data_IF_922506752476
#
_entry.id   IF_922506752476
#
_cell.length_a   1.000
_cell.length_b   1.000
_cell.length_c   1.000
_cell.angle_alpha   90.00
_cell.angle_beta   90.00
_cell.angle_gamma   90.00
#
_symmetry.space_group_name_H-M   'P 1'
#
loop_
_entity.id
_entity.type
_entity.pdbx_description
1 polymer ?
#
# COMPACT_ATOMS: atom_id res chain seq x y z
N UNK A 1 -27.75 0.49 -27.72
CA UNK A 1 -29.16 0.08 -26.87
C UNK A 1 -28.08 -0.46 -26.02
N UNK A 2 -28.04 -0.43 -24.42
CA UNK A 2 -27.84 -0.74 -23.76
C UNK A 2 -28.27 -2.08 -23.40
N UNK A 3 -27.90 -3.11 -22.86
CA UNK A 3 -29.00 -4.48 -21.81
C UNK A 3 -28.55 -4.59 -20.93
N UNK A 4 -27.26 -4.43 -20.50
CA UNK A 4 -26.15 -4.57 -19.33
C UNK A 4 -25.17 -3.95 -19.66
N UNK A 5 -24.97 -3.06 -18.51
CA UNK A 5 -23.52 -2.60 -17.89
C UNK A 5 -22.84 -3.01 -16.68
N UNK A 6 -21.29 -3.66 -17.00
CA UNK A 6 -20.04 -4.13 -15.94
C UNK A 6 -19.62 -2.80 -15.69
N UNK A 7 -19.83 -2.81 -14.14
CA UNK A 7 -18.51 -1.51 -13.90
C UNK A 7 -17.66 -2.23 -12.76
N UNK A 8 -16.43 -2.00 -12.93
CA UNK A 8 -15.14 -2.59 -12.37
C UNK A 8 -14.41 -1.19 -11.65
N UNK A 9 -14.56 -1.34 -10.64
CA UNK A 9 -13.44 -0.19 -9.68
C UNK A 9 -14.02 -0.21 -8.06
N UNK A 10 -13.42 0.35 -7.48
CA UNK A 10 -13.63 0.25 -5.90
C UNK A 10 -15.10 0.93 -5.29
N UNK A 11 -14.76 1.65 -3.85
CA UNK A 11 -16.03 2.16 -3.30
C UNK A 11 -16.48 3.27 -4.44
N UNK A 12 -15.84 4.50 -4.51
CA UNK A 12 -16.17 5.24 -5.78
C UNK A 12 -16.96 5.20 -6.54
N UNK A 13 -16.59 3.95 -7.70
CA UNK A 13 -16.75 3.53 -8.69
C UNK A 13 -18.73 3.09 -8.44
N UNK A 14 -18.35 2.18 -7.40
CA UNK A 14 -19.76 1.36 -6.98
C UNK A 14 -21.06 2.54 -6.56
N UNK A 15 -20.65 3.38 -5.91
CA UNK A 15 -21.32 4.26 -5.57
C UNK A 15 -21.76 4.67 -6.93
N UNK A 16 -21.14 5.17 -7.90
CA UNK A 16 -21.74 5.94 -9.32
C UNK A 16 -22.51 4.78 -9.96
N UNK A 17 -22.25 3.34 -10.09
CA UNK A 17 -22.89 2.26 -10.37
C UNK A 17 -24.50 2.07 -9.48
N UNK A 18 -24.80 2.24 -8.84
CA UNK A 18 -25.44 2.71 -7.77
C UNK A 18 -26.50 3.48 -8.10
N UNK A 19 -26.01 4.77 -7.99
CA UNK A 19 -26.72 5.53 -8.91
C UNK A 19 -27.65 5.81 -10.34
N UNK A 20 -26.28 4.69 -10.88
CA UNK A 20 -27.42 4.77 -12.66
C UNK A 20 -27.69 3.53 -12.41
N UNK A 21 -28.09 2.59 -11.62
CA UNK A 21 -28.97 1.41 -11.36
C UNK A 21 -30.55 2.50 -10.87
N UNK A 22 -30.28 3.42 -9.59
CA UNK A 22 -31.50 3.89 -8.94
C UNK A 22 -31.98 4.57 -10.93
N UNK A 23 -31.45 5.12 -10.89
CA UNK A 23 -31.92 6.01 -12.13
C UNK A 23 -32.45 5.33 -13.34
N UNK A 24 -31.83 3.90 -13.93
CA UNK A 24 -32.13 3.16 -14.81
C UNK A 24 -33.87 2.58 -14.03
N UNK A 25 -33.64 2.15 -12.90
CA UNK A 25 -35.19 1.72 -12.35
C UNK A 25 -36.29 2.91 -12.15
N UNK A 26 -35.51 4.20 -12.14
CA UNK A 26 -37.03 5.33 -11.75
C UNK A 26 -37.11 5.84 -13.47
N UNK A 27 -36.66 5.36 -14.33
CA UNK A 27 -36.93 5.65 -15.88
C UNK A 27 -37.71 4.23 -16.66
N UNK A 28 -37.96 3.00 -16.10
CA UNK A 28 -38.11 2.22 -15.97
C UNK A 28 -37.80 1.41 -17.40
N UNK A 29 -35.91 1.83 -17.17
CA UNK A 29 -34.71 1.19 -18.19
C UNK A 29 -34.77 -0.76 -18.18
N UNK A 30 -35.22 -1.20 -18.71
CA UNK A 30 -34.28 -2.75 -18.31
C UNK A 30 -33.41 -2.87 -18.83
N UNK A 31 -32.34 -2.27 -17.98
CA UNK A 31 -31.00 -2.41 -17.71
C UNK A 31 -30.14 -3.05 -16.50
N UNK A 32 -29.56 -3.65 -16.67
CA UNK A 32 -28.67 -4.48 -15.58
C UNK A 32 -27.54 -4.22 -15.52
N UNK A 33 -27.52 -3.75 -13.97
CA UNK A 33 -26.30 -3.05 -13.55
C UNK A 33 -25.78 -3.44 -13.00
N UNK A 34 -24.49 -4.14 -12.89
CA UNK A 34 -23.50 -5.38 -12.22
C UNK A 34 -22.13 -4.34 -11.88
N UNK A 35 -21.83 -4.77 -10.59
CA UNK A 35 -20.97 -3.89 -9.78
C UNK A 35 -19.64 -5.07 -9.85
N UNK A 36 -18.12 -5.02 -10.42
CA UNK A 36 -17.36 -6.10 -10.06
C UNK A 36 -16.28 -5.41 -9.08
N UNK A 37 -15.87 -5.81 -7.98
CA UNK A 37 -15.40 -5.14 -6.89
C UNK A 37 -13.93 -5.12 -7.18
N UNK A 38 -12.80 -3.71 -7.88
CA UNK A 38 -11.75 -3.77 -7.93
C UNK A 38 -10.97 -3.36 -7.13
N UNK A 39 -10.08 -3.85 -6.04
CA UNK A 39 -8.97 -3.21 -5.05
C UNK A 39 -7.59 -3.70 -4.77
N UNK A 40 -6.67 -3.76 -4.54
CA UNK A 40 -5.67 -4.08 -4.48
C UNK A 40 -5.15 -4.50 -3.13
N UNK A 41 -5.78 -3.34 -2.29
CA UNK A 41 -5.94 -2.86 -1.10
C UNK A 41 -6.63 -4.27 0.04
N UNK A 42 -7.32 -5.03 -0.75
CA UNK A 42 -8.24 -6.51 -0.35
C UNK A 42 -8.99 -5.86 0.90
N UNK A 43 -10.00 -4.95 0.73
CA UNK A 43 -9.89 -4.23 1.71
C UNK A 43 -11.84 -4.30 1.72
N UNK A 44 -12.08 -5.22 1.02
CA UNK A 44 -14.00 -5.55 0.61
C UNK A 44 -14.50 -6.02 1.94
N UNK A 45 -15.41 -5.80 2.19
CA UNK A 45 -15.52 -6.49 3.49
C UNK A 45 -16.67 -7.79 2.74
N UNK A 46 -16.60 -9.07 3.31
CA UNK A 46 -17.30 -10.59 3.16
C UNK A 46 -16.84 -10.94 1.48
N UNK A 47 -15.54 -10.40 1.36
CA UNK A 47 -14.55 -10.79 0.48
C UNK A 47 -13.08 -11.35 0.69
N UNK A 48 -13.11 -12.66 1.11
CA UNK A 48 -11.80 -13.04 1.51
C UNK A 48 -10.47 -12.61 0.48
N UNK A 49 -10.58 -12.49 -0.75
CA UNK A 49 -9.57 -11.51 -1.55
C UNK A 49 -10.57 -11.08 -2.52
N UNK A 50 -9.56 -9.86 -3.57
CA UNK A 50 -10.12 -8.94 -4.41
C UNK A 50 -9.36 -9.21 -5.41
N UNK A 51 -9.08 -9.21 -6.77
CA UNK A 51 -8.52 -9.04 -7.71
C UNK A 51 -7.07 -8.26 -7.92
N UNK A 52 -6.02 -8.53 -7.83
CA UNK A 52 -5.25 -8.10 -7.69
C UNK A 52 -3.90 -7.85 -6.71
N UNK A 53 -4.75 -8.20 -5.64
CA UNK A 53 -4.02 -8.42 -4.51
C UNK A 53 -2.88 -9.41 -4.82
N UNK A 54 -2.80 -10.69 -4.61
CA UNK A 54 -1.58 -11.48 -5.06
C UNK A 54 -0.56 -11.17 -5.79
N UNK A 55 -0.68 -10.26 -7.06
CA UNK A 55 0.19 -9.66 -7.91
C UNK A 55 0.93 -8.60 -7.19
N UNK A 56 -0.09 -7.64 -6.28
CA UNK A 56 0.61 -7.00 -5.56
C UNK A 56 1.47 -7.03 -4.82
N UNK A 57 0.93 -8.23 -3.96
CA UNK A 57 1.70 -8.82 -2.71
C UNK A 57 3.53 -9.17 -3.47
N UNK A 58 3.47 -10.16 -4.47
CA UNK A 58 4.36 -10.45 -5.32
C UNK A 58 5.51 -9.60 -6.19
N UNK A 59 4.43 -8.19 -6.36
CA UNK A 59 6.21 -7.16 -6.92
C UNK A 59 6.41 -6.31 -5.55
N UNK A 60 5.71 -6.32 -4.44
CA UNK A 60 6.16 -5.63 -3.43
C UNK A 60 6.66 -6.39 -2.69
N UNK A 61 6.97 -7.69 -2.58
CA UNK A 61 8.19 -8.58 -2.03
C UNK A 61 9.36 -8.04 -2.81
N UNK A 62 9.39 -8.48 -4.42
CA UNK A 62 10.46 -7.67 -5.05
C UNK A 62 11.17 -6.55 -4.71
N UNK A 63 10.34 -5.67 -4.70
CA UNK A 63 10.88 -4.30 -4.40
C UNK A 63 11.06 -4.17 -2.99
N UNK A 64 10.87 -5.14 -1.99
CA UNK A 64 11.31 -5.69 -0.48
C UNK A 64 12.72 -5.97 -0.90
N UNK A 65 12.94 -7.04 -1.55
CA UNK A 65 14.20 -7.57 -1.61
C UNK A 65 15.01 -7.09 -2.12
N UNK A 66 15.07 -5.98 -2.97
CA UNK A 66 16.02 -4.80 -3.86
C UNK A 66 16.41 -4.33 -2.33
N UNK A 67 15.32 -3.79 -1.78
CA UNK A 67 15.55 -3.01 -0.45
C UNK A 67 16.81 -3.63 0.21
N UNK A 68 16.49 -4.83 1.05
CA UNK A 68 16.95 -5.58 1.59
C UNK A 68 18.80 -6.12 1.02
N UNK A 69 18.62 -6.15 -0.22
CA UNK A 69 20.01 -6.36 -0.90
C UNK A 69 20.94 -4.71 -0.63
N UNK A 70 20.57 -4.18 -1.35
CA UNK A 70 21.10 -2.81 -0.81
C UNK A 70 21.75 -2.42 0.52
N UNK A 71 20.48 -2.56 1.73
CA UNK A 71 20.72 -2.57 2.86
C UNK A 71 21.87 -3.41 3.33
N UNK A 72 21.73 -4.43 3.08
CA UNK A 72 22.84 -5.37 3.17
C UNK A 72 24.31 -4.96 2.42
N UNK A 73 24.65 -4.62 1.49
CA UNK A 73 25.78 -4.21 0.50
C UNK A 73 26.05 -2.87 1.45
N UNK A 74 25.76 -2.08 2.16
CA UNK A 74 26.60 -0.81 2.56
C UNK A 74 26.71 -0.82 4.11
N UNK A 75 27.78 0.07 4.42
CA UNK A 75 28.03 0.11 6.08
C UNK A 75 26.59 0.83 6.63
N UNK A 76 25.69 0.78 7.85
CA UNK A 76 25.04 0.51 8.46
C UNK A 76 23.67 1.48 7.16
N UNK A 77 23.72 0.11 6.25
CA UNK A 77 22.76 0.57 5.22
C UNK A 77 20.89 0.22 5.73
N UNK A 78 19.97 1.03 5.18
CA UNK A 78 18.98 1.40 5.80
C UNK A 78 18.06 0.95 4.15
N UNK A 79 16.88 0.14 4.10
CA UNK A 79 16.38 0.19 2.97
C UNK A 79 14.68 0.48 3.81
N UNK A 80 14.51 1.50 3.04
CA UNK A 80 13.13 2.29 3.29
C UNK A 80 11.83 1.82 1.73
N UNK A 81 10.85 0.85 2.33
CA UNK A 81 10.14 0.56 0.85
C UNK A 81 8.78 1.01 1.45
N UNK A 82 8.26 1.90 0.52
CA UNK A 82 6.92 2.50 0.87
C UNK A 82 5.93 1.69 -0.30
N UNK A 83 5.08 1.16 0.17
CA UNK A 83 4.30 0.38 -0.06
C UNK A 83 2.47 0.52 -0.45
N UNK A 84 1.77 0.23 -1.43
CA UNK A 84 0.14 0.94 -1.53
C UNK A 84 -0.22 0.25 -0.15
N UNK A 85 -1.34 0.31 0.75
CA UNK A 85 -2.30 0.67 1.61
C UNK A 85 -3.08 2.01 2.15
N UNK A 86 -3.38 2.30 1.11
CA UNK A 86 -4.43 3.69 1.50
C UNK A 86 -5.19 3.56 3.14
N UNK A 87 -6.23 2.20 2.67
CA UNK A 87 -7.54 1.81 3.34
C UNK A 87 -7.15 0.63 4.71
N UNK A 88 -6.00 0.21 4.24
CA UNK A 88 -5.61 -1.09 5.30
C UNK A 88 -4.30 -1.80 4.71
N UNK A 89 -3.09 -2.00 5.58
CA UNK A 89 -2.10 -2.81 5.71
C UNK A 89 -1.77 -4.00 5.06
N UNK A 90 -2.77 -4.57 4.20
CA UNK A 90 -2.65 -5.97 3.82
C UNK A 90 -1.56 -5.90 2.85
N UNK A 91 -1.45 -5.47 1.94
CA UNK A 91 0.19 -5.35 1.10
C UNK A 91 1.24 -5.45 2.00
N UNK A 92 1.34 -4.22 2.68
CA UNK A 92 2.76 -4.06 3.75
C UNK A 92 2.73 -5.79 4.28
N UNK A 93 2.14 -5.87 5.26
CA UNK A 93 2.23 -6.75 6.02
C UNK A 93 1.95 -8.27 5.13
N UNK A 94 1.40 -8.88 4.22
CA UNK A 94 1.49 -9.56 3.88
C UNK A 94 2.69 -10.27 2.80
N UNK A 95 3.38 -9.02 2.36
CA UNK A 95 4.84 -8.89 1.22
C UNK A 95 6.10 -9.00 2.40
N UNK A 96 5.72 -8.22 3.78
CA UNK A 96 6.61 -8.23 4.43
C UNK A 96 6.54 -9.72 5.46
N UNK A 97 5.82 -10.61 5.60
CA UNK A 97 5.93 -12.03 6.41
C UNK A 97 6.11 -12.73 5.29
N UNK A 98 5.72 -12.78 3.96
CA UNK A 98 6.04 -13.38 2.70
C UNK A 98 7.44 -13.61 2.60
N UNK A 99 8.24 -12.38 2.82
CA UNK A 99 9.59 -12.05 2.21
C UNK A 99 10.48 -12.52 3.40
N UNK A 100 9.88 -12.53 4.22
CA UNK A 100 11.39 -12.91 6.03
C UNK A 100 12.35 -11.99 5.78
N UNK A 101 12.35 -10.52 5.04
CA UNK A 101 13.36 -9.74 5.39
C UNK A 101 12.81 -8.24 5.68
N UNK A 102 11.99 -8.16 6.27
CA UNK A 102 11.29 -6.94 7.16
C UNK A 102 11.71 -7.01 8.54
N UNK A 103 12.84 -5.56 9.06
CA UNK A 103 12.83 -5.74 10.28
C UNK A 103 11.69 -5.28 11.13
N UNK A 104 11.09 -3.69 10.30
CA UNK A 104 10.26 -2.96 10.55
C UNK A 104 9.15 -2.92 10.02
N UNK A 105 7.48 -3.06 10.01
CA UNK A 105 6.54 -2.98 9.21
C UNK A 105 5.15 -1.91 9.90
N UNK A 106 5.49 -0.95 9.21
CA UNK A 106 4.56 0.57 9.84
C UNK A 106 3.39 0.15 8.68
N UNK A 107 1.93 -0.22 9.25
CA UNK A 107 0.64 -0.34 8.93
C UNK A 107 -0.19 0.93 9.70
N UNK A 108 -1.82 1.31 8.72
CA UNK A 108 -2.48 2.42 8.93
C UNK A 108 -3.11 1.96 10.26
N UNK A 109 -3.39 0.89 10.35
CA UNK A 109 -3.90 -0.13 11.57
C UNK A 109 -3.36 0.32 13.19
N UNK A 110 -2.16 0.46 13.00
CA UNK A 110 -1.29 0.70 14.38
C UNK A 110 -0.92 1.70 14.27
N UNK A 111 -1.24 2.65 15.66
CA UNK A 111 -0.25 4.32 15.57
C UNK A 111 1.14 3.68 16.44
N UNK A 112 2.27 4.59 15.68
CA UNK A 112 3.54 4.44 16.29
C UNK A 112 3.83 5.79 16.22
N UNK A 113 4.98 5.86 17.20
CA UNK A 113 6.05 7.49 16.99
C UNK A 113 7.26 6.95 16.86
N UNK A 114 7.72 7.76 15.45
CA UNK A 114 8.80 7.96 15.53
C UNK A 114 9.93 8.37 15.84
N UNK A 115 9.88 9.29 16.89
CA UNK A 115 10.63 9.91 17.82
C UNK A 115 10.03 9.50 19.65
N UNK A 116 11.02 9.13 20.31
CA UNK A 116 11.31 8.67 21.54
C UNK A 116 11.83 7.42 22.15
N UNK A 117 11.99 7.21 22.91
CA UNK A 117 12.75 5.86 23.83
C UNK A 117 12.13 4.77 23.03
N UNK A 118 10.77 4.38 22.61
CA UNK A 118 9.92 3.53 21.95
C UNK A 118 9.58 3.79 20.66
N UNK A 119 10.16 4.78 19.93
CA UNK A 119 9.68 5.08 19.05
C UNK A 119 10.83 4.48 17.91
N UNK A 120 9.85 4.32 16.43
CA UNK A 120 10.56 3.94 15.41
C UNK A 120 12.15 3.89 14.97
N UNK A 121 12.94 5.38 15.28
CA UNK A 121 14.11 5.66 15.08
C UNK A 121 15.17 5.18 16.28
N UNK A 122 14.28 4.84 17.70
CA UNK A 122 15.20 4.56 18.54
C UNK A 122 15.68 3.02 18.17
N UNK A 123 14.22 1.75 17.60
CA UNK A 123 14.60 1.03 17.57
C UNK A 123 15.35 0.62 15.87
N UNK A 124 15.30 1.37 15.05
CA UNK A 124 16.67 1.59 13.94
C UNK A 124 17.81 2.01 14.86
N UNK A 125 18.51 2.76 15.33
CA UNK A 125 19.55 2.44 15.85
C UNK A 125 19.83 0.95 16.55
N UNK A 126 19.11 0.66 17.23
CA UNK A 126 19.67 -0.72 17.84
C UNK A 126 20.01 -2.07 16.79
N UNK A 127 18.99 -1.97 15.77
CA UNK A 127 18.64 -2.41 14.83
C UNK A 127 20.00 -2.30 13.70
N UNK A 128 20.67 -1.40 13.96
CA UNK A 128 21.79 -0.97 13.21
C UNK A 128 23.20 -1.17 13.87
N UNK A 129 22.71 -0.62 15.38
CA UNK A 129 24.09 -1.38 16.26
C UNK A 129 24.44 -3.08 16.33
N UNK A 130 23.22 -3.54 16.05
CA UNK A 130 23.07 -4.96 16.46
C UNK A 130 23.36 -5.70 15.20
N UNK A 131 22.39 -5.45 14.20
CA UNK A 131 22.62 -6.14 12.89
C UNK A 131 23.37 -5.72 11.24
N UNK A 132 23.82 -4.28 11.52
CA UNK A 132 24.43 -3.08 11.00
C UNK A 132 23.56 -2.77 9.82
N UNK A 133 22.63 -3.50 9.52
CA UNK A 133 21.60 -3.24 8.52
C UNK A 133 20.07 -3.19 9.00
N UNK A 134 19.37 -2.60 8.29
CA UNK A 134 18.23 -2.92 8.51
C UNK A 134 17.27 -2.79 7.55
N UNK A 135 15.65 -3.56 7.06
CA UNK A 135 14.61 -3.27 5.89
C UNK A 135 13.32 -2.80 7.12
N UNK A 136 12.95 -1.32 6.46
CA UNK A 136 11.60 -0.95 6.76
C UNK A 136 10.51 -0.93 5.54
N UNK A 137 9.63 -1.39 6.03
CA UNK A 137 8.33 -1.37 5.20
C UNK A 137 7.52 -0.30 5.60
N UNK A 138 6.81 0.54 4.64
CA UNK A 138 5.49 1.36 5.38
C UNK A 138 4.65 1.36 4.57
N UNK A 139 3.11 1.29 4.70
CA UNK A 139 2.30 1.48 3.69
C UNK A 139 1.70 3.03 3.72
N UNK A 140 1.44 3.40 2.63
CA UNK A 140 1.37 4.72 2.28
C UNK A 140 0.57 5.35 3.15
N UNK A 141 -0.51 5.09 3.62
CA UNK A 141 -1.26 6.32 5.19
C UNK A 141 -0.73 5.59 6.21
N UNK A 142 0.04 5.00 6.54
CA UNK A 142 0.75 4.82 8.21
C UNK A 142 1.47 6.24 8.36
N UNK A 143 1.06 6.22 9.54
CA UNK A 143 1.48 7.15 10.05
C UNK A 143 1.11 8.94 9.83
N UNK A 144 -0.18 8.84 9.10
CA UNK A 144 -0.69 10.18 8.22
C UNK A 144 -0.52 11.34 9.57
N UNK A 145 -1.14 11.20 10.91
CA UNK A 145 -1.11 11.86 11.63
C UNK A 145 -0.01 12.85 12.50
N UNK A 146 1.23 12.16 11.61
CA UNK A 146 2.34 12.74 11.77
C UNK A 146 2.72 13.70 10.66
N UNK A 147 2.06 13.92 9.83
CA UNK A 147 2.37 14.54 9.06
C UNK A 147 1.41 15.83 8.66
N UNK A 148 1.79 17.19 8.24
CA UNK A 148 0.53 18.32 8.39
C UNK A 148 0.05 17.64 6.77
N UNK A 149 -1.68 17.71 7.22
CA UNK A 149 -2.12 17.42 6.13
C UNK A 149 -2.58 18.38 5.37
N UNK A 150 -2.07 18.80 4.13
CA UNK A 150 -3.02 20.06 3.25
C UNK A 150 -4.06 19.78 3.45
N UNK A 151 -5.21 18.86 3.53
CA UNK A 151 -6.51 19.10 3.95
C UNK A 151 -6.98 19.08 2.02
N UNK A 152 -6.25 18.87 0.98
CA UNK A 152 -6.62 18.86 -0.46
C UNK A 152 -7.24 17.64 -0.50
N UNK A 153 -8.07 17.75 -1.57
CA UNK A 153 -9.07 16.47 -1.84
C UNK A 153 -8.80 16.41 -3.32
N UNK A 154 -8.68 14.80 -4.13
CA UNK A 154 -8.44 14.40 -5.49
C UNK A 154 -9.91 15.23 -5.69
N UNK A 155 -10.20 14.70 -7.44
CA UNK A 155 -11.61 14.92 -8.42
C UNK A 155 -12.09 13.91 -7.92
N UNK A 156 -12.11 12.83 -7.32
CA UNK A 156 -13.55 12.23 -6.48
C UNK A 156 -13.46 12.55 -5.20
N UNK A 157 -13.15 13.42 -4.79
CA UNK A 157 -13.35 13.83 -3.02
C UNK A 157 -12.53 13.25 -1.88
N UNK A 158 -11.66 12.57 -2.22
CA UNK A 158 -10.76 11.67 -1.50
C UNK A 158 -9.38 12.65 -1.35
N UNK A 159 -9.14 12.67 0.19
CA UNK A 159 -8.04 13.04 0.54
C UNK A 159 -6.57 12.89 0.71
N UNK A 160 -6.39 13.55 0.27
CA UNK A 160 -4.80 13.62 -0.61
C UNK A 160 -3.75 13.07 0.77
N UNK A 161 -3.17 12.00 0.54
CA UNK A 161 -1.77 11.44 1.73
C UNK A 161 -0.67 12.34 1.41
N UNK A 162 -0.37 12.65 2.73
CA UNK A 162 1.03 12.95 2.49
C UNK A 162 1.94 11.97 2.20
N UNK A 163 3.86 11.71 1.78
CA UNK A 163 3.96 11.07 1.55
C UNK A 163 4.81 10.96 3.04
N UNK A 164 4.48 9.81 3.40
CA UNK A 164 5.18 9.00 4.52
C UNK A 164 6.79 8.80 4.24
N UNK A 165 6.86 8.34 3.15
CA UNK A 165 8.10 7.50 2.92
C UNK A 165 9.14 8.73 3.00
N UNK A 166 8.69 9.55 1.88
CA UNK A 166 9.91 11.00 1.76
C UNK A 166 10.23 11.37 3.39
N UNK A 167 8.60 11.67 4.20
CA UNK A 167 8.91 12.23 5.16
C UNK A 167 9.70 11.55 6.68
N UNK A 168 9.66 9.60 6.39
CA UNK A 168 10.64 8.59 6.67
C UNK A 168 11.99 9.03 6.76
N UNK A 169 12.21 9.23 5.33
CA UNK A 169 13.76 8.81 5.35
C UNK A 169 14.12 10.19 5.51
N UNK A 170 13.65 11.46 5.76
CA UNK A 170 14.58 12.89 6.07
C UNK A 170 14.30 12.75 7.55
N UNK A 171 13.60 12.44 8.31
CA UNK A 171 13.52 11.93 9.91
C UNK A 171 14.79 11.15 9.91
N UNK A 172 14.82 9.75 9.52
CA UNK A 172 15.70 8.93 9.67
C UNK A 172 17.00 9.63 9.18
N UNK A 173 17.37 10.26 8.30
CA UNK A 173 18.69 10.94 8.14
C UNK A 173 19.40 12.24 8.93
N UNK A 174 18.31 12.56 9.50
CA UNK A 174 18.09 14.11 10.53
C UNK A 174 18.67 13.49 11.93
N UNK A 175 18.01 11.94 12.22
CA UNK A 175 18.12 11.52 13.59
C UNK A 175 19.71 10.66 13.41
N UNK A 176 20.03 10.28 12.84
CA UNK A 176 21.66 8.96 12.62
C UNK A 176 22.49 10.53 12.67
N UNK A 177 22.40 11.53 11.69
CA UNK A 177 23.49 12.67 11.58
C UNK A 177 23.21 13.57 13.02
N UNK A 178 22.39 13.51 13.74
CA UNK A 178 22.14 14.02 15.25
C UNK A 178 23.08 12.96 16.44
N UNK A 179 22.96 11.68 15.73
CA UNK A 179 23.79 10.86 16.93
C UNK A 179 24.96 10.78 16.66
N UNK A 180 25.47 11.14 15.74
CA UNK A 180 27.09 10.98 15.09
C UNK A 180 27.17 9.88 14.15
N UNK A 181 26.11 8.77 13.84
CA UNK A 181 26.09 7.56 13.62
C UNK A 181 26.09 7.90 11.68
N UNK A 182 26.89 7.35 11.15
CA UNK A 182 26.74 7.17 9.57
C UNK A 182 25.48 6.14 9.13
N UNK A 183 24.33 5.99 8.36
CA UNK A 183 23.28 5.22 7.70
C UNK A 183 23.11 5.99 6.49
N UNK A 184 23.54 4.49 5.52
CA UNK A 184 22.90 4.29 4.33
C UNK A 184 21.92 4.38 4.08
N UNK A 185 20.37 5.09 3.57
CA UNK A 185 19.55 5.10 3.32
C UNK A 185 19.17 5.15 1.86
N UNK A 186 18.49 3.93 1.79
CA UNK A 186 17.71 3.45 0.19
C UNK A 186 16.70 3.62 0.21
N UNK A 187 15.60 4.69 -0.59
CA UNK A 187 14.46 4.52 -0.53
C UNK A 187 13.58 4.14 -1.75
N UNK A 188 12.87 3.16 -1.42
CA UNK A 188 12.34 2.80 -2.77
C UNK A 188 10.57 2.64 -2.91
N UNK A 189 10.04 3.36 -3.65
CA UNK A 189 8.53 3.16 -3.65
C UNK A 189 7.82 2.49 -5.17
N UNK A 190 7.70 2.02 -5.21
CA UNK A 190 7.37 0.38 -6.30
C UNK A 190 5.83 0.77 -7.22
N UNK A 191 5.41 2.04 -6.26
CA UNK A 191 3.93 2.17 -6.49
C UNK A 191 3.30 1.30 -7.67
N UNK A 192 3.99 2.35 -8.66
CA UNK A 192 3.48 1.88 -10.33
C UNK A 192 4.05 0.73 -10.65
N UNK A 193 4.90 0.46 -10.19
CA UNK A 193 5.54 -1.27 -10.86
C UNK A 193 4.11 -2.63 -10.27
N UNK A 194 3.53 -2.07 -8.72
CA UNK A 194 2.95 -3.04 -8.31
C UNK A 194 1.84 -2.95 -8.56
N UNK A 195 1.27 -1.42 -9.20
CA UNK A 195 -0.16 -1.66 -9.83
C UNK A 195 -1.11 -1.83 -11.41
N UNK A 196 0.34 -1.38 -12.06
CA UNK A 196 0.75 -1.81 -13.55
C UNK A 196 1.45 -3.05 -14.25
N UNK A 197 1.65 -4.11 -13.49
CA UNK A 197 2.30 -5.53 -13.60
C UNK A 197 0.76 -6.04 -14.14
N UNK A 198 1.72 -7.15 -14.82
CA UNK A 198 0.59 -7.79 -15.29
C UNK A 198 0.02 -8.96 -14.41
N UNK A 199 -0.90 -9.49 -14.21
CA UNK A 199 -1.58 -10.72 -13.33
C UNK A 199 -0.89 -11.61 -13.11
N UNK A 200 -0.59 -12.16 -12.39
CA UNK A 200 -0.20 -13.68 -12.03
C UNK A 200 -1.07 -14.34 -11.85
N UNK A 201 -0.61 -15.65 -11.85
CA UNK A 201 -1.96 -16.93 -12.57
C UNK A 201 -2.84 -17.21 -11.92
N UNK A 202 -2.62 -16.83 -9.52
CA UNK A 202 -3.49 -16.57 -8.94
C UNK A 202 -4.72 -15.71 -9.26
N UNK A 203 -4.12 -14.30 -9.64
CA UNK A 203 -5.37 -13.42 -9.73
C UNK A 203 -6.23 -13.52 -11.60
N UNK A 204 -5.37 -13.88 -12.17
CA UNK A 204 -5.86 -14.35 -13.68
C UNK A 204 -7.11 -15.18 -13.72
N UNK A 205 -6.98 -16.55 -13.22
CA UNK A 205 -8.26 -17.34 -12.18
C UNK A 205 -9.33 -16.39 -11.83
N UNK A 206 -8.80 -15.94 -10.77
CA UNK A 206 -9.56 -15.09 -10.51
C UNK A 206 -10.98 -13.87 -11.10
N UNK A 207 -10.03 -13.48 -11.58
CA UNK A 207 -10.47 -12.41 -12.88
C UNK A 207 -11.85 -13.31 -13.78
N UNK A 208 -11.16 -14.15 -14.14
CA UNK A 208 -11.63 -15.09 -15.47
C UNK A 208 -13.27 -15.68 -14.19
N UNK A 209 -12.91 -16.52 -13.02
CA UNK A 209 -14.00 -16.48 -11.86
C UNK A 209 -15.30 -15.55 -11.95
N UNK A 210 -14.82 -14.11 -11.60
CA UNK A 210 -15.38 -13.14 -11.69
C UNK A 210 -16.25 -12.33 -12.77
N UNK A 211 -15.51 -12.70 -14.04
CA UNK A 211 -16.27 -12.20 -15.31
C UNK A 211 -17.16 -13.20 -15.63
N UNK A 212 -16.69 -14.60 -15.42
CA UNK A 212 -17.71 -15.67 -15.88
C UNK A 212 -19.16 -15.41 -14.80
N UNK A 213 -19.26 -14.83 -13.70
CA UNK A 213 -20.26 -15.12 -12.78
C UNK A 213 -20.89 -13.93 -12.73
N UNK A 214 -20.28 -12.85 -13.22
CA UNK A 214 -21.27 -11.51 -13.15
C UNK A 214 -22.22 -11.36 -14.45
#
# INVERSE_FOLDING_TARGET
>A
RIDMLFVLGGNGTHAGANAIHDECRKRKLKVSVVAVPKTIDNDIPLMDKTFGFDTAVEEAQRAINSAYIEARSAYHGIGLVKLMGRSSGFIAMHASLSSGQVDVCLIPEVSFALDGEYGVLQHLEQLIKNKGFCVVCVAEAAGQELLQNSGATDASGNAILSDIGVHMQQKIKTHFKGIGVHADIKYIDPTYMVRACRANASDAILCTVLGQNA
#
